data_IF_005161422766
#
_entry.id   IF_005161422766
#
_cell.length_a   1.000
_cell.length_b   1.000
_cell.length_c   1.000
_cell.angle_alpha   90.00
_cell.angle_beta   90.00
_cell.angle_gamma   90.00
#
_symmetry.space_group_name_H-M   'P 1'
#
loop_
_entity.id
_entity.type
_entity.pdbx_description
1 polymer ?
#
# COMPACT_ATOMS: atom_id res chain seq x y z
N UNK A 1 -44.20 8.04 -12.76
CA UNK A 1 -43.43 8.71 -11.31
C UNK A 1 -42.54 7.54 -10.35
N UNK A 2 -43.69 6.92 -9.99
CA UNK A 2 -42.90 5.70 -9.22
C UNK A 2 -41.66 5.18 -10.07
N UNK A 3 -41.47 4.89 -10.92
CA UNK A 3 -40.58 3.72 -11.56
C UNK A 3 -39.02 4.60 -11.65
N UNK A 4 -39.27 5.79 -12.15
CA UNK A 4 -37.94 6.76 -11.91
C UNK A 4 -37.36 7.25 -11.26
N UNK A 5 -38.14 7.17 -10.20
CA UNK A 5 -37.86 7.38 -8.48
C UNK A 5 -36.47 6.24 -8.11
N UNK A 6 -36.57 5.01 -8.30
CA UNK A 6 -36.19 3.80 -8.28
C UNK A 6 -35.32 3.31 -8.56
N UNK A 7 -34.96 4.03 -9.83
CA UNK A 7 -33.71 3.94 -10.78
C UNK A 7 -32.81 5.32 -10.39
N UNK A 8 -32.96 6.32 -9.53
CA UNK A 8 -32.37 6.91 -8.85
C UNK A 8 -31.06 6.65 -7.96
N UNK A 9 -32.02 5.84 -6.72
CA UNK A 9 -31.63 5.41 -5.54
C UNK A 9 -30.54 4.24 -6.06
N UNK A 10 -30.56 3.31 -7.43
CA UNK A 10 -29.79 2.18 -7.48
C UNK A 10 -28.33 2.90 -7.93
N UNK A 11 -28.54 4.29 -9.13
CA UNK A 11 -27.21 4.87 -9.41
C UNK A 11 -26.43 5.66 -8.19
N UNK A 12 -27.32 6.07 -7.03
CA UNK A 12 -26.21 6.68 -5.90
C UNK A 12 -25.40 5.52 -5.22
N UNK A 13 -26.14 4.48 -5.26
CA UNK A 13 -25.19 3.34 -4.74
C UNK A 13 -23.97 2.95 -5.31
N UNK A 14 -23.46 3.19 -6.51
CA UNK A 14 -22.38 2.79 -7.37
C UNK A 14 -21.18 3.58 -7.38
N UNK A 15 -21.31 5.00 -6.45
CA UNK A 15 -20.20 5.82 -6.44
C UNK A 15 -19.54 5.73 -5.73
N UNK A 16 -19.80 5.14 -4.10
CA UNK A 16 -19.01 5.17 -3.44
C UNK A 16 -17.90 4.11 -2.17
N UNK A 17 -17.34 3.57 -3.28
CA UNK A 17 -16.67 2.31 -2.94
C UNK A 17 -14.91 2.40 -3.53
N UNK A 18 -14.57 3.79 -3.68
CA UNK A 18 -13.49 3.66 -4.16
C UNK A 18 -12.44 3.54 -2.43
N UNK A 19 -12.08 2.25 -2.48
CA UNK A 19 -10.81 2.36 -1.04
C UNK A 19 -9.61 3.15 -1.69
N UNK A 20 -10.25 4.27 -0.81
CA UNK A 20 -9.19 5.59 -1.33
C UNK A 20 -7.79 5.08 0.08
N UNK A 21 -6.57 4.34 -0.51
CA UNK A 21 -5.54 3.68 0.65
C UNK A 21 -4.75 5.43 1.28
N UNK A 22 -5.10 6.60 0.40
CA UNK A 22 -4.23 8.14 0.91
C UNK A 22 -4.94 8.33 2.00
N UNK A 23 -3.80 8.76 2.78
CA UNK A 23 -4.04 9.42 4.24
C UNK A 23 -2.23 9.03 4.92
N UNK A 24 -1.71 9.36 6.18
CA UNK A 24 -0.77 9.28 6.96
C UNK A 24 -1.02 8.26 7.94
N UNK A 25 -0.09 7.14 7.56
CA UNK A 25 -0.06 5.82 8.67
C UNK A 25 0.91 5.58 9.37
N UNK A 26 0.75 4.71 10.36
CA UNK A 26 1.82 4.62 11.33
C UNK A 26 1.58 2.84 10.74
N UNK A 27 2.35 2.05 10.98
CA UNK A 27 3.04 0.97 11.04
C UNK A 27 4.20 0.52 12.39
N UNK A 28 3.92 -0.04 13.26
CA UNK A 28 4.64 -1.05 14.70
C UNK A 28 5.38 -1.78 14.71
N UNK A 29 5.57 -2.65 13.19
CA UNK A 29 6.00 -4.02 13.09
C UNK A 29 6.04 -4.16 11.64
N UNK A 30 7.63 -4.29 11.15
CA UNK A 30 8.08 -4.87 10.00
C UNK A 30 8.35 -6.32 9.75
N UNK A 31 8.45 -6.64 8.47
CA UNK A 31 9.42 -8.22 8.30
C UNK A 31 10.29 -7.77 7.15
N UNK A 32 11.21 -8.31 6.73
CA UNK A 32 12.03 -8.46 5.98
C UNK A 32 12.28 -9.68 5.15
N UNK A 33 12.19 -10.21 4.31
CA UNK A 33 12.58 -11.25 3.30
C UNK A 33 13.25 -10.94 2.28
N UNK A 34 14.81 -11.68 2.21
CA UNK A 34 15.64 -11.77 0.93
C UNK A 34 15.39 -12.90 0.35
N UNK A 35 15.07 -13.60 -1.06
CA UNK A 35 15.49 -14.62 -1.69
C UNK A 35 16.72 -15.23 -2.22
N UNK A 36 17.69 -13.67 -1.57
CA UNK A 36 19.46 -15.08 -2.27
C UNK A 36 19.48 -14.66 -0.72
N UNK A 37 19.60 -14.71 0.34
CA UNK A 37 19.88 -14.96 1.38
C UNK A 37 19.33 -14.69 2.86
N UNK A 38 18.85 -15.98 3.19
CA UNK A 38 18.36 -16.10 4.50
C UNK A 38 18.26 -15.37 5.72
N UNK A 39 19.66 -15.23 5.91
CA UNK A 39 20.24 -14.74 6.79
C UNK A 39 19.93 -13.03 7.08
N UNK A 40 19.88 -12.53 5.95
CA UNK A 40 19.44 -11.28 5.93
C UNK A 40 17.75 -10.92 6.40
N UNK A 41 17.00 -12.34 6.97
CA UNK A 41 15.72 -11.93 6.83
C UNK A 41 15.49 -11.43 8.14
N UNK A 42 14.60 -10.64 8.42
CA UNK A 42 14.21 -10.28 9.90
C UNK A 42 12.79 -10.14 10.27
N UNK A 43 12.18 -10.13 11.74
CA UNK A 43 11.11 -8.92 12.27
C UNK A 43 11.65 -7.90 13.11
N UNK A 44 10.67 -6.91 12.70
CA UNK A 44 11.21 -5.81 14.15
C UNK A 44 10.22 -5.13 14.42
N UNK A 45 10.02 -4.77 15.63
CA UNK A 45 8.73 -4.01 16.40
C UNK A 45 9.57 -2.84 16.61
N UNK A 46 9.11 -1.63 15.20
CA UNK A 46 9.59 -0.42 15.54
C UNK A 46 8.44 0.38 14.83
N UNK A 47 8.12 1.81 15.32
CA UNK A 47 7.81 2.71 14.60
C UNK A 47 7.86 3.15 13.30
N UNK A 48 6.93 3.00 11.70
CA UNK A 48 7.29 3.63 11.10
C UNK A 48 6.18 4.62 10.59
N UNK A 49 6.87 5.54 9.67
CA UNK A 49 5.88 6.46 9.40
C UNK A 49 5.42 6.62 8.06
N UNK A 50 3.93 6.34 7.19
CA UNK A 50 4.21 5.61 5.93
C UNK A 50 3.16 6.82 5.25
N UNK A 51 3.40 7.57 4.27
CA UNK A 51 2.46 8.85 3.72
C UNK A 51 2.31 8.23 2.40
N UNK A 52 0.57 7.76 2.14
CA UNK A 52 0.18 7.67 0.86
C UNK A 52 -0.56 9.12 0.46
N UNK A 53 -0.36 9.06 -0.88
CA UNK A 53 -1.10 9.84 -1.28
C UNK A 53 -1.16 8.80 -3.17
N UNK A 54 -2.07 8.55 -3.24
CA UNK A 54 -2.90 8.01 -4.12
C UNK A 54 -3.53 8.72 -5.31
N UNK A 55 -3.89 9.15 -6.54
CA UNK A 55 -4.84 9.97 -6.63
C UNK A 55 -6.30 8.98 -6.74
N UNK A 56 -7.06 9.95 -7.25
CA UNK A 56 -8.46 9.15 -7.76
C UNK A 56 -8.94 8.13 -8.54
N UNK A 57 -8.22 8.36 -9.32
CA UNK A 57 -8.74 7.25 -10.25
C UNK A 57 -7.16 6.03 -10.42
N UNK A 58 -6.59 6.00 -9.24
CA UNK A 58 -5.49 4.79 -8.80
C UNK A 58 -4.53 4.73 -9.51
N UNK A 59 -4.10 5.58 -10.53
CA UNK A 59 -3.17 5.30 -11.70
C UNK A 59 -2.15 6.28 -11.31
N UNK A 60 -2.09 7.20 -10.58
CA UNK A 60 -0.70 7.78 -10.03
C UNK A 60 -0.81 8.54 -8.51
N UNK A 61 0.18 8.49 -8.21
CA UNK A 61 0.59 8.81 -7.06
C UNK A 61 1.81 8.75 -6.01
N UNK A 62 2.10 8.69 -4.81
CA UNK A 62 3.59 9.12 -4.38
C UNK A 62 3.68 8.13 -2.83
N UNK A 63 4.31 7.23 -2.24
CA UNK A 63 4.31 6.34 -1.32
C UNK A 63 5.38 6.70 -0.48
N UNK A 64 5.31 7.09 0.72
CA UNK A 64 6.57 7.94 1.01
C UNK A 64 6.78 6.94 2.38
N UNK A 65 8.03 6.69 3.25
CA UNK A 65 8.49 5.56 4.46
C UNK A 65 9.32 5.72 4.99
N UNK A 66 9.14 6.93 5.98
CA UNK A 66 10.12 7.29 7.13
C UNK A 66 10.54 6.00 8.11
N UNK A 67 12.09 5.39 7.66
CA UNK A 67 12.44 3.80 8.69
C UNK A 67 13.00 4.94 9.81
N UNK A 68 12.72 4.06 11.16
CA UNK A 68 13.90 4.86 12.27
C UNK A 68 14.96 4.50 12.11
N UNK A 69 15.28 3.93 11.86
CA UNK A 69 17.14 2.95 11.43
C UNK A 69 17.91 3.83 10.44
N UNK A 70 17.10 4.85 9.44
CA UNK A 70 17.93 5.33 8.45
C UNK A 70 17.07 6.96 8.73
N UNK A 71 17.16 7.88 9.67
CA UNK A 71 15.79 8.97 10.01
C UNK A 71 15.70 10.12 8.83
N UNK A 72 16.96 10.05 8.37
CA UNK A 72 17.38 11.32 7.44
C UNK A 72 17.42 11.02 6.10
N UNK A 73 16.62 9.63 5.64
CA UNK A 73 16.52 9.10 4.34
C UNK A 73 14.76 8.88 4.26
N UNK A 74 14.00 9.15 3.17
CA UNK A 74 12.73 9.00 3.09
C UNK A 74 12.96 7.56 1.76
N UNK A 75 12.05 6.58 2.35
CA UNK A 75 11.84 5.67 1.35
C UNK A 75 10.86 6.26 0.70
N UNK A 76 10.63 6.38 -0.63
CA UNK A 76 9.92 7.35 -1.65
C UNK A 76 9.72 6.24 -2.49
N UNK A 77 8.32 6.03 -3.25
CA UNK A 77 7.86 5.66 -4.21
C UNK A 77 7.58 5.92 -5.05
N UNK A 78 7.44 6.37 -6.08
CA UNK A 78 6.36 6.84 -7.21
C UNK A 78 5.33 6.09 -8.14
N UNK A 79 4.50 5.92 -7.72
CA UNK A 79 2.99 4.98 -8.92
C UNK A 79 3.26 5.34 -9.93
N UNK A 80 3.34 4.32 -11.29
CA UNK A 80 3.22 4.82 -12.46
C UNK A 80 2.15 3.94 -12.98
N UNK A 81 1.69 3.01 -12.19
CA UNK A 81 0.33 1.86 -12.82
C UNK A 81 0.15 1.28 -12.27
N UNK A 82 -1.60 1.19 -12.27
CA UNK A 82 -2.79 -0.04 -11.13
C UNK A 82 -2.64 -1.17 -11.84
N UNK A 83 -1.85 -2.04 -11.29
CA UNK A 83 -1.71 -3.63 -11.99
C UNK A 83 -2.93 -4.72 -11.41
N UNK A 84 -4.00 -3.65 -10.86
CA UNK A 84 -5.43 -4.17 -10.85
C UNK A 84 -5.47 -4.80 -9.01
N UNK A 85 -6.86 -5.81 -8.90
CA UNK A 85 -7.35 -6.33 -8.01
C UNK A 85 -6.99 -7.67 -8.22
N UNK A 86 -6.09 -8.19 -6.78
CA UNK A 86 -6.16 -9.66 -6.69
C UNK A 86 -6.68 -10.19 -5.45
N UNK A 87 -8.19 -11.30 -5.94
CA UNK A 87 -8.27 -12.12 -4.59
C UNK A 87 -7.74 -13.12 -4.49
N UNK A 88 -7.03 -13.87 -3.53
CA UNK A 88 -6.36 -14.85 -2.75
C UNK A 88 -6.54 -14.98 -1.44
N UNK A 89 -7.09 -16.55 -1.44
CA UNK A 89 -7.57 -17.37 0.00
C UNK A 89 -8.78 -16.14 0.89
N UNK A 90 -9.42 -15.20 0.91
CA UNK A 90 -10.72 -14.47 1.30
C UNK A 90 -9.41 -13.27 1.20
N UNK A 91 -8.48 -12.90 1.02
CA UNK A 91 -7.63 -11.71 0.99
C UNK A 91 -7.85 -11.15 -0.73
N UNK A 92 -8.20 -9.38 -0.16
CA UNK A 92 -7.92 -8.55 -1.78
C UNK A 92 -6.81 -8.19 -1.47
N UNK A 93 -5.69 -8.41 -2.53
CA UNK A 93 -4.64 -7.37 -2.75
C UNK A 93 -4.70 -6.14 -4.09
N UNK A 94 -4.82 -4.98 -4.08
CA UNK A 94 -4.34 -4.12 -4.58
C UNK A 94 -3.22 -3.62 -4.62
N UNK A 95 -2.45 -3.76 -6.39
CA UNK A 95 -1.12 -3.79 -6.84
C UNK A 95 -0.63 -2.57 -7.52
N UNK A 96 0.11 -1.94 -7.08
CA UNK A 96 0.80 -0.73 -8.06
C UNK A 96 2.32 -0.82 -8.48
N UNK A 97 2.72 -0.66 -9.56
CA UNK A 97 3.59 -0.40 -9.93
C UNK A 97 4.10 0.82 -9.84
N UNK A 98 5.32 0.82 -9.26
CA UNK A 98 6.26 2.18 -8.25
C UNK A 98 7.45 1.93 -8.89
N UNK A 99 8.26 2.68 -8.75
CA UNK A 99 9.66 3.30 -8.90
C UNK A 99 10.02 3.78 -7.95
N UNK A 100 11.22 3.42 -7.43
CA UNK A 100 12.13 3.69 -6.02
C UNK A 100 12.89 5.14 -6.77
N UNK A 101 12.68 6.16 -6.16
CA UNK A 101 12.86 7.61 -6.36
C UNK A 101 13.70 7.72 -5.40
N UNK A 102 14.57 6.76 -3.91
CA UNK A 102 15.10 7.41 -3.36
C UNK A 102 16.70 6.55 -3.74
N UNK A 103 16.66 6.62 -4.51
CA UNK A 103 18.08 5.28 -5.35
C UNK A 103 18.50 6.25 -6.40
N UNK A 104 19.85 6.01 -6.49
CA UNK A 104 20.85 6.74 -7.54
C UNK A 104 20.06 6.69 -8.70
N UNK A 105 19.57 4.69 -8.99
CA UNK A 105 19.08 4.63 -10.32
C UNK A 105 17.85 3.88 -9.77
N UNK A 106 16.64 4.26 -10.17
CA UNK A 106 14.83 3.87 -10.08
C UNK A 106 14.87 2.54 -10.10
N UNK A 107 14.52 1.56 -9.63
CA UNK A 107 14.07 0.15 -9.54
C UNK A 107 12.88 -0.20 -9.54
N UNK A 108 12.27 -0.69 -10.72
CA UNK A 108 10.96 -1.03 -10.72
C UNK A 108 10.65 -2.14 -9.29
N UNK A 109 9.68 -1.89 -8.81
CA UNK A 109 9.20 -2.16 -7.45
C UNK A 109 7.48 -2.36 -7.30
N UNK A 110 6.99 -3.54 -6.64
CA UNK A 110 5.05 -3.37 -6.77
C UNK A 110 4.69 -3.15 -5.38
N UNK A 111 4.12 -1.95 -4.95
CA UNK A 111 3.33 -1.84 -4.23
C UNK A 111 1.89 -2.57 -3.73
N UNK A 112 2.00 -3.64 -2.68
CA UNK A 112 0.69 -4.34 -2.68
C UNK A 112 0.05 -3.67 -1.37
N UNK A 113 -1.45 -3.42 -1.43
CA UNK A 113 -1.94 -2.98 -0.18
C UNK A 113 -3.07 -4.35 -0.13
N UNK A 114 -2.83 -4.60 0.78
CA UNK A 114 -4.05 -5.73 0.97
C UNK A 114 -4.42 -5.59 2.76
N UNK A 115 -5.62 -6.82 2.97
CA UNK A 115 -6.13 -7.08 4.19
C UNK A 115 -5.75 -8.46 4.45
N UNK A 116 -5.09 -8.46 5.59
CA UNK A 116 -4.83 -10.27 5.77
C UNK A 116 -5.88 -10.78 6.82
N UNK A 117 -6.08 -12.24 7.07
CA UNK A 117 -7.25 -12.71 7.52
C UNK A 117 -7.55 -11.99 9.24
N UNK A 118 -6.64 -11.10 9.30
CA UNK A 118 -7.19 -10.15 10.82
C UNK A 118 -7.73 -8.88 10.55
N UNK A 119 -8.29 -8.72 9.16
CA UNK A 119 -8.73 -7.68 8.42
C UNK A 119 -7.80 -6.14 9.03
N UNK A 120 -6.85 -5.96 9.03
CA UNK A 120 -6.27 -4.93 9.01
C UNK A 120 -5.26 -4.71 7.70
N UNK A 121 -5.17 -3.01 7.55
CA UNK A 121 -4.69 -2.86 6.36
C UNK A 121 -3.16 -3.32 6.56
N UNK A 122 -2.53 -4.11 5.61
CA UNK A 122 -0.79 -3.77 5.22
C UNK A 122 -0.76 -3.39 3.92
N UNK A 123 1.25 -2.96 4.09
CA UNK A 123 1.68 -3.08 2.70
C UNK A 123 3.14 -3.75 2.27
N UNK A 124 2.73 -3.88 1.56
CA UNK A 124 4.20 -5.18 1.16
C UNK A 124 4.93 -3.92 -0.12
N UNK A 125 5.94 -4.23 0.32
CA UNK A 125 7.03 -3.95 -0.93
C UNK A 125 7.51 -4.56 -1.60
N UNK A 126 7.59 -5.03 -2.90
CA UNK A 126 8.14 -6.52 -3.22
C UNK A 126 9.00 -5.76 -4.55
N UNK A 127 9.86 -6.64 -4.84
CA UNK A 127 10.71 -6.77 -6.11
C UNK A 127 10.85 -8.44 -6.49
N UNK A 128 11.80 -9.30 -7.67
CA UNK A 128 12.10 -9.92 -7.57
C UNK A 128 12.86 -10.91 -6.84
N UNK A 129 14.17 -9.80 -5.86
CA UNK A 129 14.89 -10.01 -4.53
C UNK A 129 14.44 -10.23 -3.73
N UNK A 130 13.73 -9.34 -3.13
CA UNK A 130 13.04 -9.15 -1.89
C UNK A 130 11.54 -8.66 -1.16
N UNK A 131 11.19 -8.75 -0.38
CA UNK A 131 10.01 -8.78 0.03
C UNK A 131 9.82 -7.53 1.50
N UNK A 132 9.52 -6.41 1.88
CA UNK A 132 9.18 -5.74 3.16
C UNK A 132 7.98 -5.70 3.17
N UNK A 133 6.89 -6.23 4.15
CA UNK A 133 5.84 -6.20 5.09
C UNK A 133 5.78 -4.63 6.31
N UNK A 134 4.56 -4.00 6.08
CA UNK A 134 4.58 -2.85 6.88
C UNK A 134 3.20 -3.85 7.03
N UNK A 135 2.58 -4.31 8.35
CA UNK A 135 1.65 -4.85 9.15
C UNK A 135 0.87 -3.84 9.99
N UNK A 136 -0.30 -4.14 9.86
CA UNK A 136 -1.26 -3.38 10.53
C UNK A 136 -0.92 -1.53 10.76
N UNK A 137 -1.78 -1.44 9.27
CA UNK A 137 -0.92 0.13 9.38
C UNK A 137 -2.83 0.92 9.87
N UNK A 138 -2.02 1.57 10.73
CA UNK A 138 -3.10 2.11 11.67
C UNK A 138 -3.26 3.96 10.68
N UNK A 139 -4.70 4.37 10.63
CA UNK A 139 -4.38 5.75 10.12
C UNK A 139 -4.02 6.68 11.81
N UNK A 140 -3.03 8.14 11.25
CA UNK A 140 -2.51 8.66 12.03
C UNK A 140 -3.67 9.75 11.86
N UNK A 141 -4.60 10.01 13.08
CA UNK A 141 -5.42 10.60 13.02
C UNK A 141 -4.45 11.71 13.91
N UNK A 142 -4.22 13.34 13.46
CA UNK A 142 -3.50 14.09 14.06
C UNK A 142 -4.98 15.36 14.60
#
# INVERSE_FOLDING_TARGET
>A
MKKTLITLTILINTLCYSQNFSGDYRSYKTSFQDNSSKENNFIEESEFKITILIDKNNTEGSIAIQDPRIPDKLLFYEVVDYLGKIKDNGTTNYLYKCLTQHLDNPIETTIVFYYPTDKKLSLMVYNKESSQVFFDLKINNK
#
